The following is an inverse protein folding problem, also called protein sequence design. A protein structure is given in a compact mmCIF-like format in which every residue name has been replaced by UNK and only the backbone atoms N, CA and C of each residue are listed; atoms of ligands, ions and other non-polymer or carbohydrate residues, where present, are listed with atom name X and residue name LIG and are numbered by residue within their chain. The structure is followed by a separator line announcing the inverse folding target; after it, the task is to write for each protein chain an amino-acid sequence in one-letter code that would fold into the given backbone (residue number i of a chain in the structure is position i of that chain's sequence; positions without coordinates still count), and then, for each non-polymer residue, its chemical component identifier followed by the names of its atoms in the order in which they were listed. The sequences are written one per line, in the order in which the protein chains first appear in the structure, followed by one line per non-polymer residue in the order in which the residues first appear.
data_IF_637546762024
#
_entry.id   IF_637546762024
#
_cell.length_a   1.000
_cell.length_b   1.000
_cell.length_c   1.000
_cell.angle_alpha   90.00
_cell.angle_beta   90.00
_cell.angle_gamma   90.00
#
_symmetry.space_group_name_H-M   'P 1'
#
loop_
_entity.id
_entity.type
_entity.pdbx_description
1 polymer ?
#
# COMPACT_ATOMS: atom_id res chain seq x y z
N UNK A 1 -13.52 -1.00 45.77
CA UNK A 1 -15.07 -1.04 45.88
C UNK A 1 -15.17 0.66 44.81
N UNK A 2 -15.12 1.37 44.06
CA UNK A 2 -15.15 2.46 43.13
C UNK A 2 -15.19 2.41 41.50
N UNK A 3 -16.45 1.93 40.68
CA UNK A 3 -16.33 1.80 39.33
C UNK A 3 -16.65 3.22 38.80
N UNK A 4 -15.32 3.94 37.98
CA UNK A 4 -15.53 4.84 36.91
C UNK A 4 -15.81 4.26 35.72
N UNK A 5 -17.34 4.50 35.26
CA UNK A 5 -17.68 4.56 33.75
C UNK A 5 -17.72 5.84 33.06
N UNK A 6 -16.56 5.56 32.38
CA UNK A 6 -16.44 6.95 31.18
C UNK A 6 -17.14 6.48 29.87
N UNK A 7 -18.16 7.51 29.85
CA UNK A 7 -18.91 7.12 28.67
C UNK A 7 -18.51 8.16 27.48
N UNK A 8 -17.93 7.77 26.27
CA UNK A 8 -17.26 8.56 25.66
C UNK A 8 -19.06 8.68 24.33
N UNK A 9 -19.49 10.16 24.60
CA UNK A 9 -20.48 10.24 23.73
C UNK A 9 -19.62 10.72 21.95
N UNK A 10 -20.31 10.07 20.79
CA UNK A 10 -20.22 9.84 19.86
C UNK A 10 -20.58 11.36 18.97
N UNK A 11 -19.64 11.74 17.86
CA UNK A 11 -19.67 12.26 16.94
C UNK A 11 -19.64 12.03 15.90
N UNK A 12 -20.94 12.33 15.36
CA UNK A 12 -21.20 12.22 13.89
C UNK A 12 -21.24 13.63 13.30
N UNK A 13 -20.01 13.58 12.32
CA UNK A 13 -19.99 14.53 11.59
C UNK A 13 -20.38 14.38 10.23
N UNK A 14 -21.43 14.31 9.34
CA UNK A 14 -22.25 14.38 8.25
C UNK A 14 -21.35 15.58 7.99
N UNK A 15 -21.02 15.76 6.62
CA UNK A 15 -20.32 16.70 5.74
C UNK A 15 -20.98 16.44 4.62
N UNK A 16 -22.20 16.40 3.77
CA UNK A 16 -22.63 16.25 2.31
C UNK A 16 -22.06 18.38 2.02
N UNK A 17 -21.47 18.23 0.88
CA UNK A 17 -21.04 19.36 0.42
C UNK A 17 -21.17 18.57 -1.57
N UNK A 18 -22.61 18.95 -2.03
CA UNK A 18 -22.34 19.07 -3.58
C UNK A 18 -22.38 20.23 -4.04
N UNK A 19 -21.47 20.90 -4.42
CA UNK A 19 -21.48 21.79 -5.23
C UNK A 19 -21.46 21.61 -7.11
N UNK A 20 -22.66 21.58 -7.54
CA UNK A 20 -22.56 21.43 -8.93
C UNK A 20 -22.57 22.85 -9.39
N UNK A 21 -21.83 22.70 -10.08
CA UNK A 21 -21.18 24.18 -11.15
C UNK A 21 -21.55 23.87 -12.75
N UNK A 22 -22.62 24.48 -13.27
CA UNK A 22 -22.92 24.37 -14.56
C UNK A 22 -22.54 25.70 -15.02
N UNK A 23 -21.60 24.99 -16.17
CA UNK A 23 -20.99 26.34 -16.94
C UNK A 23 -21.74 26.58 -18.01
N UNK A 24 -22.33 27.71 -18.21
CA UNK A 24 -23.38 27.59 -19.87
C UNK A 24 -22.06 27.48 -21.16
N UNK A 25 -22.26 27.09 -22.14
CA UNK A 25 -21.99 26.85 -23.35
C UNK A 25 -22.62 28.02 -24.31
N UNK A 26 -21.41 29.52 -24.20
CA UNK A 26 -21.39 30.43 -25.14
C UNK A 26 -21.48 30.18 -26.74
N UNK A 27 -22.60 29.93 -27.38
CA UNK A 27 -22.01 29.47 -28.94
C UNK A 27 -21.67 30.28 -29.53
N UNK A 28 -20.27 30.58 -30.02
CA UNK A 28 -20.06 31.36 -31.11
C UNK A 28 -20.64 31.39 -32.44
N UNK A 29 -20.90 32.47 -32.85
CA UNK A 29 -21.67 32.32 -34.48
C UNK A 29 -20.17 31.97 -35.23
N UNK A 30 -20.27 31.37 -36.17
CA UNK A 30 -19.30 30.92 -37.26
C UNK A 30 -19.54 31.37 -38.24
N UNK A 31 -18.34 32.63 -38.68
CA UNK A 31 -18.49 33.37 -39.80
C UNK A 31 -18.07 32.78 -40.79
N UNK A 32 -19.40 31.80 -41.66
CA UNK A 32 -18.37 31.22 -43.22
C UNK A 32 -17.40 32.06 -44.10
N UNK A 33 -15.92 31.80 -44.19
CA UNK A 33 -15.09 32.30 -44.99
C UNK A 33 -15.07 31.52 -46.62
N UNK A 34 -15.51 32.01 -47.89
CA UNK A 34 -15.90 31.57 -48.93
C UNK A 34 -14.02 30.14 -49.06
N UNK A 35 -14.08 29.04 -48.82
CA UNK A 35 -12.51 28.28 -49.22
C UNK A 35 -12.00 28.92 -50.70
N UNK A 36 -11.02 28.94 -51.33
CA UNK A 36 -11.26 28.89 -52.54
C UNK A 36 -10.24 27.60 -52.79
N UNK A 37 -11.16 27.02 -53.90
CA UNK A 37 -10.53 25.11 -53.85
C UNK A 37 -9.19 25.52 -54.98
N UNK A 38 -7.99 24.84 -54.23
CA UNK A 38 -6.69 24.50 -54.62
C UNK A 38 -6.69 23.03 -54.99
N UNK A 39 -6.57 22.74 -56.23
CA UNK A 39 -6.43 21.25 -56.54
C UNK A 39 -5.51 20.70 -55.95
N UNK A 40 -5.68 20.01 -54.83
CA UNK A 40 -4.90 18.97 -54.08
C UNK A 40 -4.24 17.79 -54.62
N UNK A 41 -2.69 17.80 -55.36
CA UNK A 41 -2.44 17.04 -56.07
C UNK A 41 -2.16 15.53 -54.89
N UNK A 42 -3.03 14.41 -55.32
CA UNK A 42 -3.13 13.36 -54.77
C UNK A 42 -1.70 12.56 -54.64
N UNK A 43 -0.93 12.99 -53.04
CA UNK A 43 -0.13 12.14 -52.74
C UNK A 43 -0.43 11.09 -51.79
N UNK A 44 -0.07 9.63 -52.26
CA UNK A 44 -0.51 8.39 -51.46
C UNK A 44 0.34 8.34 -50.35
N UNK A 45 -0.59 9.08 -49.21
CA UNK A 45 0.21 9.09 -48.25
C UNK A 45 0.44 7.73 -47.54
N UNK A 46 1.31 6.67 -47.90
CA UNK A 46 1.90 5.16 -47.23
C UNK A 46 0.74 5.51 -45.70
N UNK A 47 -0.20 5.04 -45.28
CA UNK A 47 -0.77 4.65 -43.51
C UNK A 47 0.81 3.84 -42.80
N UNK A 48 1.42 5.00 -42.81
CA UNK A 48 2.49 3.84 -41.43
C UNK A 48 1.51 3.31 -40.37
N UNK A 49 1.81 1.73 -39.87
CA UNK A 49 0.91 1.15 -38.77
C UNK A 49 0.53 2.22 -37.65
N UNK A 50 -0.65 2.63 -37.93
CA UNK A 50 -1.23 3.08 -36.55
C UNK A 50 -0.87 2.34 -35.51
N UNK A 51 0.17 3.20 -34.24
CA UNK A 51 0.75 2.78 -33.22
C UNK A 51 -0.56 2.94 -32.53
N UNK A 52 -1.33 1.98 -31.50
CA UNK A 52 -2.78 1.77 -31.09
C UNK A 52 -1.84 2.36 -29.68
N UNK A 53 -1.72 3.50 -29.23
CA UNK A 53 -1.58 4.04 -27.99
C UNK A 53 -2.21 3.02 -27.07
N UNK A 54 -1.31 1.99 -26.60
CA UNK A 54 -2.11 1.45 -25.10
C UNK A 54 -2.26 1.93 -24.04
N UNK A 55 -3.66 1.96 -23.22
CA UNK A 55 -3.78 2.96 -22.28
C UNK A 55 -2.97 2.80 -21.40
N UNK A 56 -2.44 3.33 -20.63
CA UNK A 56 -1.99 3.32 -19.25
C UNK A 56 -2.88 2.33 -18.56
N UNK A 57 -2.29 1.81 -17.80
CA UNK A 57 -3.46 0.71 -16.63
C UNK A 57 -3.79 2.22 -15.70
N UNK A 58 -4.69 2.28 -14.82
CA UNK A 58 -4.99 3.29 -13.85
C UNK A 58 -4.17 2.59 -12.66
N UNK A 59 -3.81 3.18 -11.66
CA UNK A 59 -3.28 3.41 -10.21
C UNK A 59 -4.35 2.25 -9.37
N UNK A 60 -4.19 1.22 -8.81
CA UNK A 60 -5.28 0.54 -7.83
C UNK A 60 -4.49 0.60 -6.68
N UNK A 61 -5.63 0.92 -5.19
CA UNK A 61 -5.53 0.51 -4.00
C UNK A 61 -5.71 -0.18 -3.10
N UNK A 62 -5.13 -0.76 -2.75
CA UNK A 62 -5.92 -1.73 -1.52
C UNK A 62 -5.04 -2.20 -0.08
N UNK A 63 -6.59 -1.96 0.81
CA UNK A 63 -6.17 -2.24 2.11
C UNK A 63 -6.71 -3.40 2.88
N UNK A 64 -6.04 -4.06 3.32
CA UNK A 64 -6.05 -5.55 4.28
C UNK A 64 -5.66 -5.47 5.49
N UNK A 65 -6.41 -5.92 6.29
CA UNK A 65 -5.70 -6.21 8.20
C UNK A 65 -6.01 -7.73 8.24
N UNK A 66 -4.71 -8.46 8.19
CA UNK A 66 -4.12 -9.56 8.76
C UNK A 66 -3.72 -10.01 9.98
N UNK A 67 -4.38 -11.11 10.47
CA UNK A 67 -4.04 -11.45 11.80
C UNK A 67 -2.80 -12.44 11.44
N UNK A 68 -1.79 -12.18 12.37
CA UNK A 68 -0.35 -12.63 12.49
C UNK A 68 -0.22 -13.29 13.87
N UNK A 69 0.25 -14.28 13.53
CA UNK A 69 0.44 -15.33 14.63
C UNK A 69 1.58 -16.35 14.42
N UNK A 70 2.99 -16.18 15.42
CA UNK A 70 4.00 -16.82 15.18
C UNK A 70 5.06 -16.78 16.16
N UNK A 71 6.28 -17.70 15.69
CA UNK A 71 7.47 -17.16 16.57
C UNK A 71 8.96 -16.80 15.67
N UNK A 72 9.46 -15.53 16.31
CA UNK A 72 10.67 -14.89 15.68
C UNK A 72 12.15 -15.29 16.87
N UNK A 73 13.01 -14.92 16.41
CA UNK A 73 14.22 -14.87 16.94
C UNK A 73 14.41 -13.35 16.91
N UNK A 74 13.48 -13.12 18.40
CA UNK A 74 14.40 -11.85 18.82
C UNK A 74 15.86 -11.70 19.24
N UNK A 75 16.10 -10.53 19.36
CA UNK A 75 17.52 -10.30 19.77
C UNK A 75 17.72 -11.19 22.21
N UNK A 76 18.22 -12.15 21.63
CA UNK A 76 18.70 -12.62 22.73
C UNK A 76 17.68 -14.20 22.71
N UNK A 77 16.52 -13.45 22.71
CA UNK A 77 15.72 -14.75 22.94
C UNK A 77 14.18 -15.10 21.92
N UNK A 78 13.71 -16.15 21.46
CA UNK A 78 12.32 -16.29 20.38
C UNK A 78 11.26 -15.30 21.42
N UNK A 79 10.37 -14.61 20.71
CA UNK A 79 9.60 -14.06 20.88
C UNK A 79 8.38 -14.55 20.28
N UNK A 80 7.21 -15.12 21.10
CA UNK A 80 5.68 -14.86 20.53
C UNK A 80 5.04 -14.37 20.32
N UNK A 81 5.10 -14.01 19.16
CA UNK A 81 4.26 -12.95 18.53
C UNK A 81 2.50 -12.97 17.92
N UNK A 82 1.76 -12.16 18.78
CA UNK A 82 0.74 -11.95 18.26
C UNK A 82 -0.19 -10.72 18.22
N UNK A 83 -0.55 -10.48 17.00
CA UNK A 83 -1.48 -9.16 16.36
C UNK A 83 -2.03 -9.38 15.25
N UNK A 84 -2.01 -8.02 15.00
CA UNK A 84 -2.45 -7.62 13.24
C UNK A 84 -2.21 -6.79 12.74
N UNK A 85 -1.29 -7.31 11.07
CA UNK A 85 -0.70 -6.20 10.25
C UNK A 85 -1.80 -5.89 8.82
N UNK A 86 -1.70 -4.79 9.59
CA UNK A 86 -2.32 -3.74 8.08
C UNK A 86 -1.73 -3.49 7.11
N UNK A 87 -1.74 -3.47 5.73
CA UNK A 87 -1.10 -3.87 4.59
C UNK A 87 -1.92 -2.64 4.08
N UNK A 88 -1.36 -1.67 3.53
CA UNK A 88 -1.91 -0.87 2.24
C UNK A 88 -1.13 -1.01 0.74
N UNK A 89 -1.55 -1.28 0.04
CA UNK A 89 -0.85 -1.81 -1.64
C UNK A 89 -1.29 -0.63 -2.53
N UNK A 90 -0.24 0.24 -3.14
CA UNK A 90 -0.62 1.06 -3.80
C UNK A 90 0.41 0.89 -5.24
N UNK A 91 -0.12 0.56 -6.21
CA UNK A 91 0.26 0.16 -7.34
C UNK A 91 0.13 1.50 -8.93
N UNK A 92 1.66 1.77 -9.40
CA UNK A 92 1.63 2.57 -10.26
C UNK A 92 2.30 1.73 -11.89
N UNK A 93 0.87 1.58 -12.32
CA UNK A 93 1.20 0.97 -13.61
C UNK A 93 2.16 1.80 -14.67
N UNK A 94 2.95 1.37 -15.60
CA UNK A 94 3.78 2.39 -16.82
C UNK A 94 2.38 1.80 -17.94
N UNK A 95 2.84 2.89 -18.72
CA UNK A 95 1.78 2.45 -20.35
C UNK A 95 2.45 1.17 -21.02
N UNK A 96 3.77 0.73 -20.67
CA UNK A 96 4.75 0.00 -21.41
C UNK A 96 4.20 -1.85 -20.84
N UNK A 97 3.63 -1.32 -19.68
CA UNK A 97 3.22 -2.18 -18.53
C UNK A 97 4.51 -2.47 -17.44
N UNK A 98 4.17 -3.44 -16.25
CA UNK A 98 4.87 -3.21 -14.83
C UNK A 98 4.60 -1.63 -14.47
N UNK A 99 5.68 -1.25 -13.35
CA UNK A 99 5.36 -0.53 -12.76
C UNK A 99 6.17 -0.13 -11.41
N UNK A 100 5.30 -0.02 -10.52
CA UNK A 100 5.93 0.60 -8.87
C UNK A 100 5.13 0.20 -7.81
N UNK A 101 5.53 -0.49 -7.42
CA UNK A 101 3.92 -0.83 -6.30
C UNK A 101 4.80 -0.20 -4.67
N UNK A 102 4.25 0.60 -3.93
CA UNK A 102 4.17 0.99 -2.78
C UNK A 102 3.35 0.23 -2.35
N UNK A 103 3.77 -0.34 -1.07
CA UNK A 103 3.63 -1.47 -0.15
C UNK A 103 3.71 -0.60 1.52
N UNK A 104 2.60 0.06 1.88
CA UNK A 104 2.57 0.48 3.59
C UNK A 104 2.08 -0.78 4.66
N UNK A 105 3.09 -0.83 5.61
CA UNK A 105 2.19 -2.18 6.58
C UNK A 105 2.63 -0.78 7.91
N UNK A 106 1.59 -1.48 8.73
CA UNK A 106 1.51 -0.84 10.22
C UNK A 106 1.01 -1.83 11.19
N UNK A 107 1.85 -2.00 12.19
CA UNK A 107 0.86 -2.78 13.09
C UNK A 107 0.27 -2.48 14.30
N UNK A 108 -1.06 -3.16 14.51
CA UNK A 108 -1.91 -2.89 15.22
C UNK A 108 -2.29 -3.38 16.08
N UNK A 109 -2.30 -3.44 17.77
CA UNK A 109 -2.02 -4.51 19.04
C UNK A 109 -1.69 -5.50 18.90
N UNK A 110 -0.49 -5.57 18.68
CA UNK A 110 0.98 -6.37 18.06
C UNK A 110 1.98 -6.36 19.53
N UNK A 111 1.68 -7.85 19.97
CA UNK A 111 2.32 -7.95 21.34
C UNK A 111 3.37 -9.20 21.09
N UNK A 112 4.03 -9.57 21.83
CA UNK A 112 4.91 -10.17 22.23
C UNK A 112 5.59 -10.57 23.15
N UNK A 113 5.60 -12.08 23.45
CA UNK A 113 5.94 -12.40 24.58
C UNK A 113 7.30 -13.44 24.29
N UNK A 114 8.46 -13.05 25.23
CA UNK A 114 9.64 -14.04 25.42
C UNK A 114 9.78 -15.03 25.94
N UNK A 115 10.42 -15.86 25.53
CA UNK A 115 10.71 -17.77 25.24
C UNK A 115 12.07 -18.07 25.77
N UNK A 116 12.52 -18.46 26.96
CA UNK A 116 11.76 -18.41 27.83
C UNK A 116 11.68 -17.78 29.39
N UNK A 117 12.27 -15.77 29.19
CA UNK A 117 11.90 -15.63 30.22
C UNK A 117 10.69 -15.25 30.73
N UNK A 118 9.61 -15.57 29.64
CA UNK A 118 7.88 -14.59 29.71
C UNK A 118 7.99 -12.87 30.09
N UNK A 119 9.06 -12.01 28.81
CA UNK A 119 8.95 -11.29 29.40
C UNK A 119 8.08 -9.98 27.97
N UNK A 120 7.13 -9.59 28.40
CA UNK A 120 6.25 -9.02 27.44
C UNK A 120 6.72 -7.97 27.02
N UNK A 121 6.59 -7.99 25.41
CA UNK A 121 7.11 -7.11 24.60
C UNK A 121 5.72 -6.58 24.04
N UNK A 122 6.09 -5.65 23.22
CA UNK A 122 4.92 -4.46 22.32
C UNK A 122 5.71 -4.21 21.43
N UNK A 123 4.86 -4.68 20.08
CA UNK A 123 5.88 -4.59 18.49
C UNK A 123 5.16 -3.07 18.23
N UNK A 124 5.40 -2.52 17.76
CA UNK A 124 4.98 -0.90 17.22
C UNK A 124 5.38 -0.31 15.85
N UNK A 125 5.20 -0.21 15.09
CA UNK A 125 5.75 1.09 14.01
C UNK A 125 5.33 0.96 12.66
N UNK A 126 5.40 2.00 11.71
CA UNK A 126 4.89 1.50 10.65
C UNK A 126 6.48 1.33 9.53
N UNK A 127 5.88 0.94 8.27
CA UNK A 127 7.19 0.71 7.36
C UNK A 127 6.74 0.78 5.77
N UNK A 128 7.75 1.65 4.82
CA UNK A 128 7.20 1.49 3.57
C UNK A 128 7.83 1.10 2.69
N UNK A 129 8.03 0.42 1.91
CA UNK A 129 8.77 -0.12 0.78
C UNK A 129 8.24 0.16 -0.65
N UNK A 130 9.50 0.19 -1.66
CA UNK A 130 8.82 1.05 -2.63
C UNK A 130 9.57 0.31 -3.55
N UNK A 131 8.38 -1.10 -4.54
CA UNK A 131 9.65 -1.44 -5.22
C UNK A 131 8.72 -2.40 -6.56
N UNK A 132 9.90 -2.47 -7.81
CA UNK A 132 9.39 -2.38 -9.35
C UNK A 132 8.81 -3.88 -9.31
N UNK A 133 7.76 -3.98 -10.38
CA UNK A 133 6.92 -5.01 -10.63
C UNK A 133 6.98 -5.15 -12.43
N UNK A 134 6.92 -6.50 -12.70
CA UNK A 134 7.59 -6.49 -14.08
C UNK A 134 6.19 -6.25 -15.14
N UNK A 135 6.02 -6.25 -16.52
CA UNK A 135 5.48 -6.03 -17.40
C UNK A 135 5.42 -7.06 -17.94
N UNK A 136 6.09 -8.67 -17.85
CA UNK A 136 6.12 -9.69 -18.38
C UNK A 136 5.22 -10.73 -18.01
N UNK A 137 4.96 -10.69 -16.20
CA UNK A 137 4.35 -11.91 -15.61
C UNK A 137 3.76 -11.46 -14.47
N UNK A 138 3.01 -12.07 -14.16
CA UNK A 138 2.65 -11.90 -12.67
C UNK A 138 3.99 -12.05 -11.56
N UNK A 139 3.65 -11.12 -10.87
CA UNK A 139 5.16 -10.78 -9.76
C UNK A 139 4.95 -11.30 -8.22
N UNK A 140 5.88 -11.86 -7.61
CA UNK A 140 5.76 -11.76 -6.32
C UNK A 140 6.75 -10.76 -5.58
N UNK A 141 6.38 -9.54 -4.73
CA UNK A 141 6.67 -8.92 -4.39
C UNK A 141 7.19 -9.40 -2.50
N UNK A 142 8.41 -9.70 -1.78
CA UNK A 142 8.56 -9.77 -0.67
C UNK A 142 9.24 -9.05 0.08
N UNK A 143 8.64 -7.99 1.17
CA UNK A 143 9.52 -7.16 2.30
C UNK A 143 9.28 -7.81 3.29
N UNK A 144 10.35 -7.24 3.97
CA UNK A 144 10.45 -7.55 5.64
C UNK A 144 10.26 -6.01 6.24
N UNK A 145 9.33 -5.46 6.89
CA UNK A 145 9.08 -4.11 7.38
C UNK A 145 9.87 -4.39 8.67
N UNK A 146 10.31 -3.44 9.08
CA UNK A 146 11.67 -3.26 10.30
C UNK A 146 10.15 -2.21 11.40
N UNK A 147 10.43 -2.47 12.69
CA UNK A 147 9.19 -2.57 13.90
C UNK A 147 10.17 -2.20 14.89
N UNK A 148 9.86 -1.59 15.50
CA UNK A 148 10.59 -1.53 16.75
C UNK A 148 9.69 -2.39 17.98
N UNK A 149 10.49 -2.95 18.50
CA UNK A 149 10.10 -3.97 19.76
C UNK A 149 10.25 -3.22 21.19
N UNK A 150 9.37 -3.36 21.76
CA UNK A 150 9.13 -2.80 23.07
C UNK A 150 9.25 -3.13 24.41
N UNK A 151 10.01 -3.04 25.19
CA UNK A 151 9.90 -3.73 26.64
C UNK A 151 9.14 -3.35 27.59
N UNK A 152 8.09 -4.64 28.08
CA UNK A 152 6.99 -3.64 29.13
C UNK A 152 7.86 -4.29 30.14
N UNK A 153 9.09 -4.39 30.34
CA UNK A 153 9.49 -4.72 32.00
C UNK A 153 9.47 -3.20 32.81
N UNK A 154 9.41 -3.57 34.00
CA UNK A 154 9.23 -2.27 34.87
C UNK A 154 10.44 -2.92 35.65
N UNK A 155 11.49 -2.17 35.97
CA UNK A 155 11.85 -0.57 35.51
C UNK A 155 11.99 -0.64 34.00
N UNK A 156 10.99 -0.22 33.39
CA UNK A 156 11.68 0.31 31.85
C UNK A 156 13.50 0.64 31.66
N UNK A 157 13.91 -0.26 31.31
CA UNK A 157 15.69 -0.44 30.87
C UNK A 157 16.14 1.14 30.00
N UNK A 158 16.02 1.86 30.85
CA UNK A 158 16.20 3.46 29.96
C UNK A 158 17.31 3.42 28.61
N UNK A 159 17.64 2.29 29.10
CA UNK A 159 19.40 1.95 28.57
C UNK A 159 19.25 1.29 26.74
N UNK A 160 18.20 0.71 26.62
CA UNK A 160 18.22 -0.04 25.34
C UNK A 160 17.16 0.71 24.46
N UNK A 161 18.44 1.61 23.57
CA UNK A 161 17.58 2.22 22.55
C UNK A 161 16.70 1.05 21.89
N UNK A 162 15.21 1.42 21.00
CA UNK A 162 14.28 0.57 20.56
C UNK A 162 15.31 -0.24 19.22
N UNK A 163 15.79 -1.34 19.35
CA UNK A 163 16.25 -2.27 18.19
C UNK A 163 14.97 -2.36 17.21
N UNK A 164 15.11 -1.70 16.17
CA UNK A 164 14.39 -2.29 14.48
C UNK A 164 14.53 -3.81 15.01
N UNK A 165 13.17 -4.61 14.63
CA UNK A 165 13.18 -6.15 14.18
C UNK A 165 12.01 -6.26 13.22
N UNK A 166 12.47 -7.19 12.27
CA UNK A 166 11.63 -7.59 11.47
C UNK A 166 10.85 -9.38 11.39
N UNK A 167 10.15 -9.09 12.42
CA UNK A 167 9.26 -10.54 12.84
C UNK A 167 7.97 -10.84 11.91
N UNK A 168 8.10 -10.28 10.44
CA UNK A 168 7.08 -10.32 9.91
C UNK A 168 7.73 -10.67 8.31
N UNK A 169 7.00 -11.85 7.45
CA UNK A 169 7.60 -11.70 6.34
C UNK A 169 6.12 -11.03 5.67
N UNK A 170 5.92 -10.63 4.55
CA UNK A 170 4.73 -9.74 3.88
C UNK A 170 5.24 -10.26 2.44
N UNK A 171 4.29 -10.98 1.55
CA UNK A 171 4.29 -11.11 0.35
C UNK A 171 2.88 -10.93 -0.28
N UNK A 172 3.03 -9.99 -1.85
CA UNK A 172 2.15 -9.30 -2.19
C UNK A 172 2.22 -9.68 -4.15
N UNK A 173 0.99 -10.17 -4.18
CA UNK A 173 1.15 -10.56 -5.99
C UNK A 173 0.67 -9.60 -6.75
N UNK A 174 1.33 -9.45 -7.77
CA UNK A 174 0.74 -8.34 -8.39
C UNK A 174 0.89 -8.64 -10.25
N UNK A 175 -0.29 -8.89 -11.11
CA UNK A 175 -0.24 -8.59 -12.18
C UNK A 175 0.26 -7.85 -12.92
N UNK A 176 0.74 -7.96 -14.25
CA UNK A 176 1.52 -7.59 -15.50
C UNK A 176 1.00 -5.53 -15.35
N UNK A 177 -0.09 -5.71 -15.36
CA UNK A 177 -1.06 -4.57 -15.30
C UNK A 177 -1.04 -3.56 -14.09
N UNK A 178 -0.41 -4.41 -13.10
CA UNK A 178 -0.37 -3.60 -11.67
C UNK A 178 -1.70 -4.30 -10.91
N UNK A 179 -2.80 -4.61 -11.28
CA UNK A 179 -3.63 -5.73 -10.32
C UNK A 179 -3.03 -6.14 -9.31
N UNK A 180 -3.28 -5.82 -7.89
CA UNK A 180 -3.46 -6.36 -6.62
C UNK A 180 -4.20 -7.72 -6.67
N UNK A 181 -3.44 -8.60 -6.32
CA UNK A 181 -3.79 -10.23 -6.01
C UNK A 181 -3.51 -10.67 -4.44
N UNK A 182 -3.04 -11.66 -4.45
CA UNK A 182 -3.27 -11.81 -2.81
C UNK A 182 -1.84 -11.09 -2.32
N UNK A 183 -2.32 -11.10 -1.18
CA UNK A 183 -1.38 -10.69 0.33
C UNK A 183 -1.96 -11.15 1.26
N UNK A 184 -0.10 -11.67 1.36
CA UNK A 184 -0.05 -12.29 3.14
C UNK A 184 0.97 -12.30 3.59
N UNK A 185 0.60 -12.66 4.97
CA UNK A 185 1.90 -12.35 6.02
C UNK A 185 2.68 -13.62 7.47
N UNK A 186 3.64 -13.56 7.04
CA UNK A 186 4.36 -14.95 7.94
C UNK A 186 4.45 -14.14 8.77
N UNK A 187 4.90 -14.96 10.13
CA UNK A 187 5.93 -14.34 11.39
C UNK A 187 6.95 -15.53 11.24
N UNK A 188 8.04 -15.18 11.27
CA UNK A 188 9.14 -15.82 11.69
C UNK A 188 10.52 -15.18 10.97
N UNK A 189 11.67 -15.88 11.09
CA UNK A 189 12.51 -15.50 10.44
C UNK A 189 12.80 -16.85 8.96
N UNK A 190 13.20 -15.89 7.82
CA UNK A 190 12.39 -16.87 6.90
C UNK A 190 13.70 -17.45 6.60
N UNK A 191 14.99 -17.05 7.23
CA UNK A 191 16.63 -17.98 6.80
C UNK A 191 16.51 -19.58 7.89
N UNK A 192 15.41 -19.94 8.48
CA UNK A 192 15.90 -21.05 9.34
C UNK A 192 14.62 -22.28 8.96
#
# INVERSE_FOLDING_TARGET
MRRNALRLAGNACLLTAALGLTVPATAVPATAVPATAVPATAGTATAGPARTARAAALPQVRSVSLPIKGVFRGPGENIAVTGTLDVSVITLPKAAGGGTAQIISSLDDTTGTGDPSGHPYDLVGAHRDDLPFSAAATTTLKVRPAFLLVSRAVPPNPVVPPNPVRPVTLSVTLGSTGAIGAVTATVGNPDT
#
